data_IF_034641516562
#
_entry.id   IF_034641516562
#
_cell.length_a   1.000
_cell.length_b   1.000
_cell.length_c   1.000
_cell.angle_alpha   90.00
_cell.angle_beta   90.00
_cell.angle_gamma   90.00
#
_symmetry.space_group_name_H-M   'P 1'
#
loop_
_entity.id
_entity.type
_entity.pdbx_description
1 polymer ?
#
# COMPACT_ATOMS: atom_id res chain seq x y z
N UNK A 1 6.43 -38.74 14.93
CA UNK A 1 7.32 -37.96 13.48
C UNK A 1 6.61 -37.61 12.47
N UNK A 2 5.50 -37.14 12.61
CA UNK A 2 4.92 -36.58 10.76
C UNK A 2 4.66 -35.10 11.30
N UNK A 3 4.84 -34.53 12.02
CA UNK A 3 4.29 -32.70 12.61
C UNK A 3 5.28 -32.15 11.55
N UNK A 4 6.35 -31.93 11.68
CA UNK A 4 7.83 -31.29 11.08
C UNK A 4 7.63 -30.81 9.81
N UNK A 5 7.21 -31.87 9.07
CA UNK A 5 7.00 -31.71 7.25
C UNK A 5 6.09 -30.84 6.58
N UNK A 6 5.04 -30.65 7.11
CA UNK A 6 3.58 -30.18 7.21
C UNK A 6 4.06 -28.32 6.88
N UNK A 7 4.63 -28.13 8.28
CA UNK A 7 5.48 -26.40 8.42
C UNK A 7 6.22 -25.78 7.34
N UNK A 8 7.30 -26.67 6.13
CA UNK A 8 8.08 -26.50 5.63
C UNK A 8 7.10 -26.05 4.11
N UNK A 9 6.27 -26.92 4.07
CA UNK A 9 5.73 -26.68 2.85
C UNK A 9 4.59 -25.27 2.56
N UNK A 10 3.89 -25.32 3.74
CA UNK A 10 3.31 -23.58 3.99
C UNK A 10 4.11 -22.62 3.77
N UNK A 11 5.42 -22.63 4.09
CA UNK A 11 6.35 -21.42 4.05
C UNK A 11 6.56 -21.27 2.46
N UNK A 12 7.08 -22.27 1.99
CA UNK A 12 7.31 -22.38 -0.12
C UNK A 12 6.72 -21.71 -0.77
N UNK A 13 5.06 -21.89 -0.28
CA UNK A 13 3.82 -21.65 -0.69
C UNK A 13 3.73 -20.09 -0.96
N UNK A 14 4.02 -19.64 0.28
CA UNK A 14 3.34 -18.16 0.85
C UNK A 14 4.67 -17.53 -0.19
N UNK A 15 6.12 -17.49 0.22
CA UNK A 15 6.88 -16.71 -0.41
C UNK A 15 6.76 -16.79 -1.69
N UNK A 16 6.31 -17.68 -2.60
CA UNK A 16 5.80 -17.78 -4.02
C UNK A 16 4.62 -16.94 -4.43
N UNK A 17 3.87 -16.66 -3.13
CA UNK A 17 2.52 -15.75 -3.27
C UNK A 17 2.86 -14.12 -3.28
N UNK A 18 3.88 -13.88 -2.52
CA UNK A 18 4.79 -12.40 -2.33
C UNK A 18 5.06 -12.22 -3.76
N UNK A 19 6.46 -13.01 -3.87
CA UNK A 19 7.26 -13.25 -5.07
C UNK A 19 6.84 -13.34 -6.61
N UNK A 20 5.43 -13.76 -6.56
CA UNK A 20 4.96 -13.78 -7.95
C UNK A 20 4.20 -12.02 -8.14
N UNK A 21 3.88 -12.04 -6.83
CA UNK A 21 3.24 -10.68 -6.79
C UNK A 21 3.83 -9.39 -6.99
N UNK A 22 5.24 -9.48 -6.70
CA UNK A 22 6.27 -8.46 -6.52
C UNK A 22 6.77 -8.69 -7.81
N UNK A 23 7.03 -9.78 -8.66
CA UNK A 23 7.74 -10.05 -10.33
C UNK A 23 6.55 -9.60 -11.02
N UNK A 24 5.04 -9.63 -10.69
CA UNK A 24 3.84 -9.05 -11.89
C UNK A 24 3.93 -7.66 -12.05
N UNK A 25 4.50 -7.02 -10.92
CA UNK A 25 4.29 -4.93 -10.60
C UNK A 25 5.53 -4.84 -10.79
N UNK A 26 6.52 -5.36 -11.33
CA UNK A 26 7.88 -5.12 -11.64
C UNK A 26 7.78 -4.18 -12.77
N UNK A 27 8.25 -2.84 -12.46
CA UNK A 27 8.48 -2.51 -14.10
C UNK A 27 6.90 -2.06 -14.97
N UNK A 28 6.06 -1.93 -14.13
CA UNK A 28 5.00 -1.81 -13.98
C UNK A 28 4.19 -0.77 -13.66
N UNK A 29 3.03 0.23 -14.09
CA UNK A 29 2.15 1.31 -13.35
C UNK A 29 0.92 0.71 -13.29
N UNK A 30 0.64 0.00 -11.87
CA UNK A 30 -0.52 -0.18 -11.29
C UNK A 30 -1.81 0.37 -10.94
N UNK A 31 -2.56 0.29 -10.93
CA UNK A 31 -3.67 1.37 -10.53
C UNK A 31 -5.26 -0.08 -9.95
N UNK A 32 -5.52 0.91 -9.01
CA UNK A 32 -6.33 -0.11 -8.57
C UNK A 32 -7.56 1.03 -7.54
N UNK A 33 -8.90 1.38 -7.62
CA UNK A 33 -9.55 1.38 -6.39
C UNK A 33 -9.21 0.49 -5.18
N UNK A 34 -10.24 1.57 -4.24
CA UNK A 34 -9.86 0.71 -2.81
C UNK A 34 -10.75 1.54 -1.78
N UNK A 35 -11.20 0.46 -0.61
CA UNK A 35 -11.50 1.22 0.24
C UNK A 35 -11.20 0.51 1.84
N UNK A 36 -11.35 1.76 2.58
CA UNK A 36 -10.55 1.05 3.81
C UNK A 36 -11.72 1.74 5.21
N UNK A 37 -11.46 0.77 6.38
CA UNK A 37 -11.45 1.08 7.39
C UNK A 37 -10.95 1.10 8.85
N UNK A 38 -10.40 1.62 9.33
CA UNK A 38 -9.40 2.00 10.71
C UNK A 38 -10.38 1.56 11.75
N UNK A 39 -10.28 0.41 12.68
CA UNK A 39 -10.47 -0.13 13.57
C UNK A 39 -9.97 0.95 14.67
N UNK A 40 -11.21 2.06 15.58
CA UNK A 40 -10.66 2.45 16.57
C UNK A 40 -12.22 2.97 16.98
N UNK A 41 -12.26 3.86 18.45
CA UNK A 41 -13.61 3.94 18.83
C UNK A 41 -14.63 4.34 18.33
N UNK A 42 -14.14 5.35 17.33
CA UNK A 42 -15.02 5.63 16.29
C UNK A 42 -14.48 5.27 15.12
N UNK A 43 -14.72 4.59 14.08
CA UNK A 43 -14.05 3.61 12.91
C UNK A 43 -14.40 4.78 11.97
N UNK A 44 -12.86 5.10 11.02
CA UNK A 44 -13.03 5.86 9.97
C UNK A 44 -12.91 5.29 9.32
N UNK A 45 -13.55 5.76 8.02
CA UNK A 45 -14.10 4.93 6.66
C UNK A 45 -14.02 5.50 5.13
N UNK A 46 -13.63 5.21 4.60
CA UNK A 46 -13.11 6.08 3.01
C UNK A 46 -13.36 4.97 1.90
N UNK A 47 -12.97 5.86 0.79
CA UNK A 47 -12.73 5.27 -0.28
C UNK A 47 -11.89 6.33 -1.17
N UNK A 48 -11.36 5.49 -2.06
CA UNK A 48 -10.33 6.01 -2.59
C UNK A 48 -9.42 5.16 -4.22
N UNK A 49 -8.72 5.84 -4.87
CA UNK A 49 -7.98 5.17 -5.79
C UNK A 49 -6.58 5.30 -5.79
N UNK A 50 -5.87 4.73 -6.37
CA UNK A 50 -4.52 4.94 -6.48
C UNK A 50 -3.82 4.23 -7.58
N UNK A 51 -2.94 5.39 -8.11
CA UNK A 51 -1.94 4.68 -9.02
C UNK A 51 -0.62 4.73 -8.87
N UNK A 52 0.54 3.04 -8.93
CA UNK A 52 1.55 3.52 -8.22
C UNK A 52 2.58 2.52 -9.39
N UNK A 53 3.76 3.15 -9.05
CA UNK A 53 4.78 2.64 -10.11
C UNK A 53 6.49 3.05 -9.35
N UNK A 54 7.09 1.87 -9.05
CA UNK A 54 8.12 2.07 -8.30
C UNK A 54 7.93 2.73 -6.63
N UNK A 55 8.51 3.90 -6.67
CA UNK A 55 8.25 4.65 -5.13
C UNK A 55 7.38 6.15 -5.83
N UNK A 56 7.01 5.76 -7.15
CA UNK A 56 6.03 7.00 -7.06
C UNK A 56 4.77 6.86 -7.49
N UNK A 57 3.64 7.60 -6.44
CA UNK A 57 2.21 7.14 -6.30
C UNK A 57 1.66 8.77 -6.83
N UNK A 58 0.51 8.29 -7.25
CA UNK A 58 -0.82 9.26 -6.66
C UNK A 58 -1.83 8.70 -5.79
N UNK A 59 -2.62 9.03 -4.54
CA UNK A 59 -3.98 8.22 -4.04
C UNK A 59 -4.41 9.41 -4.13
N UNK A 60 -6.18 9.33 -3.91
CA UNK A 60 -7.14 10.47 -3.63
C UNK A 60 -7.52 9.86 -2.74
N UNK A 61 -8.02 10.25 -1.60
CA UNK A 61 -9.27 10.06 -0.99
C UNK A 61 -10.07 11.18 -0.14
N UNK A 62 -11.51 11.23 -0.34
CA UNK A 62 -12.34 12.08 0.02
C UNK A 62 -11.50 13.65 -1.03
N UNK A 63 -11.47 14.54 -0.28
CA UNK A 63 -10.69 15.90 -0.85
C UNK A 63 -9.53 15.76 -0.60
N UNK A 64 -8.26 14.63 -0.30
CA UNK A 64 -6.90 15.21 -0.17
C UNK A 64 -7.13 14.09 -1.33
N UNK A 65 -5.86 14.99 -2.25
CA UNK A 65 -5.01 14.13 -3.00
C UNK A 65 -3.65 13.70 -2.44
N UNK A 66 -2.93 13.05 -2.93
CA UNK A 66 -1.42 12.83 -2.11
C UNK A 66 -0.59 12.36 -3.71
N UNK A 67 0.41 13.26 -3.99
CA UNK A 67 0.85 12.63 -5.01
C UNK A 67 2.58 12.55 -4.59
N UNK A 68 3.49 11.37 -5.07
CA UNK A 68 4.93 11.58 -4.96
C UNK A 68 5.60 10.88 -5.36
N UNK A 69 6.70 11.47 -6.25
CA UNK A 69 7.50 11.42 -7.50
C UNK A 69 8.61 10.27 -7.28
N UNK A 70 8.25 10.32 -5.90
CA UNK A 70 9.73 9.05 -5.31
C UNK A 70 10.69 9.81 -4.39
N UNK A 71 10.84 11.33 -4.49
CA UNK A 71 11.65 11.87 -4.26
C UNK A 71 10.93 13.42 -3.19
N UNK A 72 9.55 13.80 -3.86
CA UNK A 72 9.10 14.86 -3.12
C UNK A 72 7.39 14.34 -2.87
N UNK A 73 7.16 14.32 -2.25
CA UNK A 73 5.24 14.10 -1.77
C UNK A 73 4.89 15.53 -1.63
N UNK A 74 3.42 15.68 -2.19
CA UNK A 74 2.72 16.65 -2.04
C UNK A 74 1.39 16.09 -1.47
N UNK A 75 1.34 16.64 -0.46
CA UNK A 75 -0.36 16.56 0.03
C UNK A 75 -1.09 17.62 0.16
N UNK A 76 -2.33 17.64 -0.78
CA UNK A 76 -3.29 18.72 -1.05
C UNK A 76 -4.62 18.15 -0.46
N UNK A 77 -5.02 19.46 -0.03
CA UNK A 77 -6.28 19.12 0.52
C UNK A 77 -7.53 20.46 -0.28
N UNK A 78 -8.05 19.95 -1.21
CA UNK A 78 -9.15 20.43 -1.69
C UNK A 78 -10.14 21.95 -1.34
N UNK A 79 -10.33 21.22 -0.05
CA UNK A 79 -11.05 21.83 0.60
C UNK A 79 -10.96 23.39 1.45
N UNK A 80 -9.67 22.94 1.90
CA UNK A 80 -8.71 23.84 2.91
C UNK A 80 -8.17 24.50 2.04
N UNK A 81 -8.03 24.54 0.92
CA UNK A 81 -6.98 25.10 -0.35
C UNK A 81 -5.41 25.05 0.09
N UNK A 82 -4.84 23.60 0.74
CA UNK A 82 -3.45 23.77 1.21
C UNK A 82 -2.56 22.49 0.57
N UNK A 83 -1.88 23.15 0.58
CA UNK A 83 -0.52 22.13 -0.28
C UNK A 83 0.63 21.95 0.74
N UNK A 84 0.62 20.56 1.28
CA UNK A 84 1.78 20.79 1.85
C UNK A 84 2.88 19.69 1.43
N UNK A 85 4.29 20.29 0.88
CA UNK A 85 5.43 19.75 0.15
C UNK A 85 6.16 19.15 1.06
N UNK A 86 6.73 17.84 1.20
CA UNK A 86 8.15 17.10 1.98
C UNK A 86 9.28 16.19 1.43
N UNK A 87 10.10 16.74 1.80
CA UNK A 87 10.73 15.50 1.36
C UNK A 87 10.22 13.89 1.30
N UNK A 88 10.42 12.85 0.62
CA UNK A 88 10.47 11.61 1.04
C UNK A 88 11.65 11.16 1.96
N UNK A 89 11.84 11.03 3.07
CA UNK A 89 12.69 10.85 3.59
C UNK A 89 12.40 9.16 3.93
N UNK A 90 13.54 8.36 4.64
CA UNK A 90 13.84 7.00 4.47
C UNK A 90 12.88 6.63 6.09
N UNK A 91 11.52 7.02 6.32
CA UNK A 91 10.69 6.50 7.70
C UNK A 91 9.84 7.80 8.27
N UNK A 92 10.36 9.27 7.35
CA UNK A 92 9.59 10.09 8.50
C UNK A 92 8.41 10.69 7.95
N UNK A 93 7.29 11.07 8.81
CA UNK A 93 6.26 11.75 8.15
C UNK A 93 5.09 11.30 8.02
N UNK A 94 4.78 10.31 7.27
CA UNK A 94 3.16 9.91 6.65
C UNK A 94 3.34 8.12 7.08
N UNK A 95 2.37 7.67 8.29
CA UNK A 95 2.06 6.26 8.75
C UNK A 95 2.12 5.60 7.29
N UNK A 96 3.05 4.73 7.72
CA UNK A 96 3.01 3.61 6.30
C UNK A 96 1.78 3.30 6.00
N UNK A 97 0.52 3.30 6.77
CA UNK A 97 -0.53 2.75 6.27
C UNK A 97 -1.18 3.90 5.63
N UNK A 98 -0.83 4.34 5.27
CA UNK A 98 -1.04 5.29 3.86
C UNK A 98 -0.13 5.65 2.75
N UNK A 99 0.96 5.10 2.84
CA UNK A 99 1.88 4.77 1.60
C UNK A 99 1.58 3.38 0.90
N UNK A 100 1.12 3.06 -0.77
CA UNK A 100 0.47 2.42 -1.10
C UNK A 100 1.97 1.54 -2.15
N UNK A 101 3.04 2.45 -2.16
CA UNK A 101 4.41 2.20 -3.12
C UNK A 101 4.72 1.14 -1.89
N UNK A 102 4.45 1.03 -0.62
CA UNK A 102 5.45 -0.06 0.32
C UNK A 102 4.83 -1.46 0.05
N UNK A 103 3.32 -1.38 0.01
CA UNK A 103 2.48 -2.37 -0.15
C UNK A 103 2.75 -2.99 -1.60
N UNK A 104 2.51 -2.11 -3.05
CA UNK A 104 2.33 -2.62 -3.97
C UNK A 104 3.93 -3.26 -3.98
N UNK A 105 4.76 -2.24 -4.15
CA UNK A 105 6.09 -2.25 -5.13
C UNK A 105 7.31 -2.70 -4.30
N UNK A 106 7.41 -2.68 -3.18
CA UNK A 106 8.45 -3.13 -2.28
C UNK A 106 7.94 -3.93 -1.04
N UNK A 107 6.81 -4.80 -1.17
CA UNK A 107 6.89 -5.77 -0.09
C UNK A 107 8.13 -6.95 -0.03
N UNK A 108 8.49 -7.63 -0.69
CA UNK A 108 9.59 -8.15 -0.79
C UNK A 108 11.13 -7.50 0.15
N UNK A 109 10.94 -6.09 -0.39
CA UNK A 109 12.41 -5.32 0.47
C UNK A 109 11.95 -4.93 2.05
N UNK A 110 11.02 -4.54 2.29
CA UNK A 110 10.18 -4.14 3.87
C UNK A 110 9.88 -5.01 4.64
N UNK A 111 9.27 -6.55 4.18
CA UNK A 111 8.78 -7.26 4.97
C UNK A 111 9.36 -8.87 5.01
N UNK A 112 9.17 -9.62 5.97
CA UNK A 112 9.53 -11.04 5.88
C UNK A 112 8.40 -11.67 5.85
N UNK A 113 8.28 -12.81 4.93
CA UNK A 113 6.93 -13.48 5.41
C UNK A 113 7.08 -14.19 6.51
N UNK A 114 6.12 -14.01 7.30
CA UNK A 114 5.80 -15.13 8.14
C UNK A 114 5.14 -15.77 8.20
N UNK A 115 3.90 -16.03 8.42
CA UNK A 115 2.87 -17.26 8.21
C UNK A 115 2.11 -17.23 7.22
N UNK A 116 1.53 -18.59 6.27
CA UNK A 116 0.72 -18.58 5.19
C UNK A 116 -0.32 -19.65 5.48
N UNK A 117 -1.60 -19.03 4.97
CA UNK A 117 -2.60 -20.50 4.87
C UNK A 117 -3.33 -19.99 4.03
N UNK A 118 -4.03 -21.33 3.75
CA UNK A 118 -4.95 -21.16 2.43
C UNK A 118 -6.42 -20.73 3.34
N UNK A 119 -7.64 -19.34 2.96
CA UNK A 119 -8.28 -19.24 3.34
C UNK A 119 -9.45 -19.30 2.89
N UNK A 120 -10.92 -19.45 2.71
CA UNK A 120 -12.25 -19.23 1.68
C UNK A 120 -12.50 -17.94 2.79
N UNK A 121 -12.63 -16.74 1.56
CA UNK A 121 -13.54 -15.66 2.35
C UNK A 121 -14.21 -15.09 1.03
N UNK A 122 -15.70 -14.88 1.86
CA UNK A 122 -16.52 -14.32 0.50
C UNK A 122 -16.55 -15.29 -0.84
N UNK A 123 -16.42 -16.94 -1.01
CA UNK A 123 -16.49 -17.57 -1.48
C UNK A 123 -15.79 -17.77 -2.41
N UNK A 124 -14.06 -16.62 -2.15
CA UNK A 124 -13.45 -16.78 -2.96
C UNK A 124 -11.95 -17.76 -2.31
N UNK A 125 -10.91 -18.69 -2.80
CA UNK A 125 -9.89 -19.60 -2.09
C UNK A 125 -8.48 -18.15 -1.94
N UNK A 126 -7.93 -18.01 -1.08
CA UNK A 126 -7.49 -16.44 -0.88
C UNK A 126 -6.01 -17.55 -0.16
N UNK A 127 -5.19 -17.42 -0.72
CA UNK A 127 -3.56 -17.29 0.28
C UNK A 127 -3.07 -15.88 1.39
N UNK A 128 -3.72 -16.43 2.59
CA UNK A 128 -3.85 -14.94 3.74
C UNK A 128 -2.17 -15.35 3.86
N UNK A 129 -1.44 -14.09 3.94
CA UNK A 129 -0.06 -14.08 4.39
C UNK A 129 0.47 -13.07 5.21
N UNK A 130 1.05 -13.52 6.23
CA UNK A 130 1.23 -12.34 7.32
C UNK A 130 2.44 -12.25 6.86
N UNK A 131 2.89 -10.68 7.14
CA UNK A 131 4.10 -10.33 6.84
C UNK A 131 4.51 -9.33 7.95
N UNK A 132 6.05 -9.59 8.36
CA UNK A 132 6.80 -8.62 9.65
C UNK A 132 7.52 -7.64 9.10
N UNK A 133 7.82 -6.32 9.46
CA UNK A 133 8.06 -5.44 9.17
C UNK A 133 9.48 -5.45 9.15
N UNK A 134 10.79 -5.55 8.25
CA UNK A 134 12.50 -5.56 8.38
C UNK A 134 13.04 -4.46 9.50
N UNK A 135 12.41 -3.42 9.74
CA UNK A 135 12.56 -2.70 10.02
C UNK A 135 11.10 -2.14 11.07
N UNK A 136 11.54 -1.01 12.29
CA UNK A 136 10.51 -0.51 12.77
C UNK A 136 10.36 0.84 12.59
N UNK A 137 11.20 1.26 11.64
CA UNK A 137 10.70 2.40 10.94
C UNK A 137 9.53 3.12 10.33
N UNK A 138 9.23 1.89 10.13
CA UNK A 138 7.70 1.52 9.05
C UNK A 138 6.53 2.14 9.74
N UNK A 139 6.58 1.92 11.40
CA UNK A 139 5.25 2.27 12.06
C UNK A 139 4.43 1.13 12.08
N UNK A 140 4.59 -0.04 11.65
CA UNK A 140 3.40 -0.91 11.03
C UNK A 140 4.04 -2.04 12.05
N UNK A 141 3.50 -2.69 12.89
CA UNK A 141 3.62 -3.90 13.96
C UNK A 141 3.58 -5.31 13.33
N UNK A 142 2.57 -5.23 12.31
CA UNK A 142 2.22 -6.04 11.00
C UNK A 142 1.44 -5.84 9.72
N UNK A 143 1.56 -6.31 8.72
CA UNK A 143 0.97 -6.39 7.75
C UNK A 143 0.43 -7.93 7.20
N UNK A 144 -1.00 -8.29 7.11
CA UNK A 144 -1.40 -9.38 6.37
C UNK A 144 -1.81 -8.57 5.07
N UNK A 145 -1.42 -9.66 4.29
CA UNK A 145 -2.22 -9.34 2.85
C UNK A 145 -3.38 -10.96 2.25
N UNK A 146 -3.97 -10.41 1.61
CA UNK A 146 -4.90 -11.80 1.15
C UNK A 146 -4.72 -11.69 -0.35
N UNK A 147 -3.96 -12.26 -0.69
CA UNK A 147 -3.71 -12.89 -2.19
C UNK A 147 -4.70 -13.71 -3.23
N UNK A 148 -5.05 -13.34 -4.14
CA UNK A 148 -5.94 -14.61 -4.77
C UNK A 148 -5.09 -15.42 -5.06
N UNK A 149 -5.85 -16.75 -5.79
CA UNK A 149 -4.71 -18.10 -6.13
C UNK A 149 -4.36 -18.19 -7.61
N UNK A 150 -4.89 -17.08 -8.27
CA UNK A 150 -4.25 -17.16 -9.74
C UNK A 150 -2.97 -17.13 -9.76
N UNK A 151 -2.27 -17.69 -11.04
CA UNK A 151 -0.73 -17.23 -11.57
C UNK A 151 -0.24 -16.47 -11.35
N UNK A 152 -1.29 -15.11 -11.86
CA UNK A 152 -0.48 -13.75 -11.22
C UNK A 152 -1.80 -13.35 -10.27
N UNK A 153 -1.11 -13.93 -8.75
CA UNK A 153 -1.84 -13.03 -7.92
C UNK A 153 -2.09 -11.54 -7.72
N UNK A 154 -3.42 -11.13 -7.22
CA UNK A 154 -3.13 -9.95 -6.95
C UNK A 154 -3.98 -9.46 -5.64
N UNK A 155 -3.64 -8.94 -4.69
CA UNK A 155 -4.21 -8.36 -3.77
C UNK A 155 -5.76 -8.36 -3.60
N UNK A 156 -6.46 -9.20 -2.77
CA UNK A 156 -7.46 -9.01 -2.70
C UNK A 156 -8.11 -7.59 -1.52
N UNK A 157 -7.40 -7.97 -0.40
CA UNK A 157 -7.47 -7.21 0.71
C UNK A 157 -5.96 -6.74 1.82
N UNK A 158 -5.85 -5.77 2.35
CA UNK A 158 -4.91 -6.05 2.92
C UNK A 158 -5.28 -5.94 4.75
N UNK A 159 -4.64 -5.87 5.24
CA UNK A 159 -4.62 -5.42 7.34
C UNK A 159 -3.13 -4.78 7.71
N UNK A 160 -3.27 -3.65 7.30
CA UNK A 160 -2.18 -2.84 8.59
C UNK A 160 -2.43 -2.76 10.21
N UNK A 161 -1.49 -3.25 11.03
CA UNK A 161 -1.47 -3.03 12.11
C UNK A 161 -0.01 -2.11 12.25
N UNK A 162 -0.52 -0.84 12.91
CA UNK A 162 0.26 0.20 13.21
C UNK A 162 0.72 -0.36 15.02
N UNK A 163 2.08 0.34 14.96
CA UNK A 163 3.14 0.58 16.70
C UNK A 163 1.95 0.59 17.67
N UNK A 164 0.99 1.44 17.14
CA UNK A 164 -0.34 1.93 18.78
C UNK A 164 -1.08 0.70 18.42
N UNK A 165 -0.99 0.41 17.74
CA UNK A 165 -2.16 -0.86 17.90
C UNK A 165 -3.81 -0.57 17.18
N UNK A 166 -3.82 0.46 16.40
CA UNK A 166 -4.80 0.75 15.64
C UNK A 166 -4.38 -0.21 14.15
N UNK A 167 -5.76 -0.61 13.60
CA UNK A 167 -5.67 -1.58 13.03
C UNK A 167 -6.27 -0.74 11.26
N UNK A 168 -5.87 -0.53 10.42
CA UNK A 168 -6.76 -0.47 9.50
C UNK A 168 -6.68 -1.45 8.18
N UNK A 169 -8.18 -1.56 7.62
CA UNK A 169 -8.04 -2.84 6.70
C UNK A 169 -8.54 -2.31 5.41
N UNK A 170 -7.32 -2.98 4.68
CA UNK A 170 -8.39 -2.39 3.54
C UNK A 170 -9.10 -3.43 2.28
N UNK A 171 -10.03 -3.07 1.14
CA UNK A 171 -10.03 -4.09 0.10
C UNK A 171 -10.16 -3.56 -0.71
N UNK A 172 -9.68 -4.29 -1.84
CA UNK A 172 -9.43 -3.70 -3.39
C UNK A 172 -9.81 -4.60 -4.67
N UNK A 173 -11.08 -4.29 -5.06
CA UNK A 173 -12.09 -5.36 -6.10
C UNK A 173 -11.49 -5.29 -6.68
N UNK A 174 -10.72 -4.62 -7.40
CA UNK A 174 -9.63 -4.86 -8.93
C UNK A 174 -7.97 -4.02 -8.55
N UNK A 175 -7.60 -4.34 -9.66
CA UNK A 175 -5.92 -4.29 -9.91
C UNK A 175 -5.94 -4.25 -11.35
N UNK A 176 -5.53 -3.49 -11.95
CA UNK A 176 -4.89 -3.09 -13.42
C UNK A 176 -3.36 -2.41 -13.72
N UNK A 177 -2.89 -3.11 -14.54
CA UNK A 177 -1.34 -3.10 -15.12
C UNK A 177 -1.08 -2.64 -15.97
N UNK A 178 -0.15 -1.59 -16.57
CA UNK A 178 -0.22 -1.00 -17.69
C UNK A 178 1.36 -0.77 -18.09
N UNK A 179 2.02 -0.22 -18.90
CA UNK A 179 3.48 0.17 -19.03
C UNK A 179 3.42 1.41 -18.22
N UNK A 180 4.99 1.68 -17.63
CA UNK A 180 5.10 2.80 -17.09
C UNK A 180 4.98 3.91 -17.60
N UNK A 181 4.58 5.35 -17.17
CA UNK A 181 4.40 6.58 -17.30
C UNK A 181 5.29 7.63 -16.84
N UNK A 182 5.35 8.43 -17.62
CA UNK A 182 6.16 9.87 -17.18
C UNK A 182 6.13 10.21 -15.64
N UNK A 183 7.59 10.14 -15.38
CA UNK A 183 7.05 10.78 -13.80
C UNK A 183 6.82 12.48 -13.62
N UNK A 184 6.16 12.94 -14.27
CA UNK A 184 5.72 14.14 -14.36
C UNK A 184 4.06 13.97 -13.61
N UNK A 185 3.91 12.73 -13.95
CA UNK A 185 2.05 11.93 -13.90
C UNK A 185 2.06 12.15 -12.57
N UNK A 186 3.23 11.74 -11.36
CA UNK A 186 3.21 11.82 -10.07
C UNK A 186 3.45 13.06 -9.53
N UNK A 187 3.22 13.88 -9.84
CA UNK A 187 3.80 15.36 -9.30
C UNK A 187 2.37 16.34 -9.35
N UNK A 188 2.32 17.05 -8.45
CA UNK A 188 1.20 17.98 -8.22
C UNK A 188 1.45 19.22 -9.13
N UNK A 189 0.86 19.36 -10.38
CA UNK A 189 0.73 20.49 -11.18
C UNK A 189 0.64 21.60 -10.19
N UNK A 190 1.69 22.56 -10.65
CA UNK A 190 1.74 24.10 -10.47
C UNK A 190 0.73 24.52 -10.78
N UNK A 191 -0.24 24.33 -11.88
CA UNK A 191 -1.74 25.01 -12.61
C UNK A 191 -2.83 24.41 -11.47
N UNK A 192 -3.08 23.47 -10.76
CA UNK A 192 -4.01 23.45 -9.67
C UNK A 192 -3.43 24.73 -8.28
N UNK A 193 -2.19 24.94 -8.16
CA UNK A 193 -2.30 25.88 -7.12
C UNK A 193 -1.65 26.84 -7.26
N UNK A 194 -3.26 28.12 -7.41
CA UNK A 194 -3.21 29.36 -7.85
C UNK A 194 -3.34 30.16 -6.82
N UNK A 195 -3.20 31.65 -6.47
CA UNK A 195 -3.14 32.49 -5.08
C UNK A 195 -3.65 32.00 -4.39
N UNK A 196 -4.74 31.39 -4.21
CA UNK A 196 -5.84 30.99 -3.52
C UNK A 196 -5.29 29.84 -2.49
N UNK A 197 -4.35 28.76 -2.78
CA UNK A 197 -3.49 27.91 -1.95
C UNK A 197 -2.91 28.70 -0.86
N UNK A 198 -2.60 27.80 0.12
CA UNK A 198 -1.67 27.87 1.28
C UNK A 198 -0.85 26.44 1.08
N UNK A 199 0.31 27.63 0.75
CA UNK A 199 1.05 26.74 0.27
C UNK A 199 2.46 26.54 1.90
N UNK A 200 2.69 25.24 2.25
CA UNK A 200 3.65 24.82 3.11
C UNK A 200 4.80 24.01 2.54
N UNK A 201 6.04 24.77 2.24
CA UNK A 201 7.27 23.94 1.80
C UNK A 201 8.28 23.43 3.21
N UNK A 202 8.21 22.48 3.46
CA UNK A 202 8.96 21.73 4.43
C UNK A 202 10.55 21.12 4.25
N UNK A 203 10.67 21.34 2.65
CA UNK A 203 11.94 20.45 2.69
C UNK A 203 13.27 21.17 2.69
#
# INVERSE_FOLDING_TARGET
MAMAALAVAFNVSAQTAVQRFSAAVSGKCVKFPYSFVTKSQVPVKGTGEVTVQGNAFVTAFGNIEIYCDGVTRWTADEDSRELIIESVDDGSGMAVSMDPALIISDLDKHFKVGTSVRVTESGKSLDKVELVPLTDKLGIASLTVWFTTADIPLIFKASVKANDGLVTEFAIPSMTFSSLKPISDFRFAERKSDSSWVVTDLR
#
